data_IF_751522705217
#
_entry.id   IF_751522705217
#
_cell.length_a   1.000
_cell.length_b   1.000
_cell.length_c   1.000
_cell.angle_alpha   90.00
_cell.angle_beta   90.00
_cell.angle_gamma   90.00
#
_symmetry.space_group_name_H-M   'P 1'
#
loop_
_entity.id
_entity.type
_entity.pdbx_description
1 polymer ?
#
# COMPACT_ATOMS: atom_id res chain seq x y z
N UNK A 1 -61.68 -21.30 47.24
CA UNK A 1 -62.30 -20.05 47.05
C UNK A 1 -60.66 -19.19 47.48
N UNK A 2 -60.22 -18.88 48.64
CA UNK A 2 -58.91 -18.18 49.29
C UNK A 2 -57.42 -18.91 48.75
N UNK A 3 -57.53 -20.31 49.23
CA UNK A 3 -56.66 -20.89 48.36
C UNK A 3 -55.97 -21.14 47.13
N UNK A 4 -57.03 -20.93 46.35
CA UNK A 4 -57.11 -20.90 44.95
C UNK A 4 -56.76 -19.63 44.60
N UNK A 5 -57.01 -18.31 45.17
CA UNK A 5 -56.71 -17.26 44.84
C UNK A 5 -54.86 -16.89 45.41
N UNK A 6 -54.52 -17.67 46.19
CA UNK A 6 -53.02 -17.32 47.00
C UNK A 6 -52.20 -18.23 45.47
N UNK A 7 -52.92 -18.84 45.15
CA UNK A 7 -51.92 -19.88 44.39
C UNK A 7 -52.46 -19.22 42.80
N UNK A 8 -53.27 -18.86 42.26
CA UNK A 8 -52.91 -17.72 41.25
C UNK A 8 -52.72 -16.84 41.38
N UNK A 9 -51.93 -16.10 42.41
CA UNK A 9 -51.59 -14.81 42.48
C UNK A 9 -49.83 -15.24 42.55
N UNK A 10 -49.63 -15.95 43.08
CA UNK A 10 -48.34 -16.93 42.79
C UNK A 10 -47.62 -17.20 41.42
N UNK A 11 -48.66 -17.80 40.94
CA UNK A 11 -48.85 -17.79 39.46
C UNK A 11 -48.13 -16.82 38.55
N UNK A 12 -49.06 -16.06 38.78
CA UNK A 12 -49.06 -14.42 38.18
C UNK A 12 -47.74 -13.91 38.38
N UNK A 13 -47.31 -13.74 39.71
CA UNK A 13 -45.33 -13.26 39.90
C UNK A 13 -44.78 -14.28 39.20
N UNK A 14 -45.26 -15.23 39.09
CA UNK A 14 -43.90 -16.01 37.99
C UNK A 14 -43.81 -15.70 36.74
N UNK A 15 -45.32 -16.10 36.19
CA UNK A 15 -45.23 -15.11 34.84
C UNK A 15 -44.91 -14.14 34.41
N UNK A 16 -45.41 -13.05 35.27
CA UNK A 16 -44.51 -12.00 34.86
C UNK A 16 -43.03 -11.92 34.98
N UNK A 17 -42.41 -12.38 36.23
CA UNK A 17 -40.99 -12.33 35.88
C UNK A 17 -40.43 -13.00 34.46
N UNK A 18 -40.99 -14.02 33.91
CA UNK A 18 -40.50 -14.71 33.13
C UNK A 18 -40.98 -13.63 31.61
N UNK A 19 -41.82 -13.11 31.66
CA UNK A 19 -42.23 -12.43 30.56
C UNK A 19 -41.25 -11.09 30.93
N UNK A 20 -40.83 -10.50 31.76
CA UNK A 20 -39.58 -9.46 31.67
C UNK A 20 -38.08 -10.33 31.79
N UNK A 21 -38.12 -11.22 31.57
CA UNK A 21 -36.75 -12.14 31.10
C UNK A 21 -36.53 -12.53 30.18
N UNK A 22 -38.08 -12.88 29.36
CA UNK A 22 -38.10 -12.85 27.88
C UNK A 22 -37.78 -11.91 26.68
N UNK A 23 -38.81 -10.49 27.28
CA UNK A 23 -38.55 -9.25 26.93
C UNK A 23 -36.69 -8.63 26.94
N UNK A 24 -36.46 -9.20 27.93
CA UNK A 24 -34.12 -8.49 27.74
C UNK A 24 -33.67 -9.65 26.92
N UNK A 25 -34.43 -10.38 26.76
CA UNK A 25 -33.45 -11.72 26.36
C UNK A 25 -33.98 -11.64 24.37
N UNK A 26 -35.07 -10.78 24.38
CA UNK A 26 -35.33 -10.40 22.86
C UNK A 26 -34.47 -9.18 22.47
N UNK A 27 -34.49 -8.28 23.37
CA UNK A 27 -33.89 -6.82 23.12
C UNK A 27 -32.37 -7.25 22.86
N UNK A 28 -31.81 -8.15 23.52
CA UNK A 28 -30.25 -8.80 23.70
C UNK A 28 -30.33 -9.52 21.78
N UNK A 29 -31.18 -10.25 21.44
CA UNK A 29 -31.22 -10.76 20.30
C UNK A 29 -31.31 -10.15 19.51
N UNK A 30 -31.87 -8.93 19.12
CA UNK A 30 -31.90 -8.03 18.02
C UNK A 30 -30.89 -7.06 18.23
N UNK A 31 -30.04 -6.60 19.25
CA UNK A 31 -28.92 -5.68 19.07
C UNK A 31 -27.74 -6.67 18.30
N UNK A 32 -27.96 -8.13 18.58
CA UNK A 32 -26.84 -9.27 18.08
C UNK A 32 -27.47 -9.00 16.74
N UNK A 33 -28.65 -9.22 16.39
CA UNK A 33 -28.99 -9.07 14.27
C UNK A 33 -28.25 -7.85 14.27
N UNK A 34 -28.48 -6.81 14.69
CA UNK A 34 -28.42 -5.45 14.02
C UNK A 34 -26.38 -5.34 14.25
N UNK A 35 -25.45 -5.63 14.84
CA UNK A 35 -24.02 -5.99 15.23
C UNK A 35 -23.79 -6.68 13.66
N UNK A 36 -24.64 -8.00 13.30
CA UNK A 36 -24.58 -8.89 12.47
C UNK A 36 -24.28 -8.36 11.01
N UNK A 37 -25.32 -7.61 11.03
CA UNK A 37 -25.80 -7.06 10.09
C UNK A 37 -24.68 -5.91 9.56
N UNK A 38 -24.00 -5.32 10.40
CA UNK A 38 -23.17 -4.33 10.21
C UNK A 38 -21.66 -5.23 10.06
N UNK A 39 -21.38 -5.95 10.72
CA UNK A 39 -20.10 -6.82 10.39
C UNK A 39 -20.26 -7.46 9.11
N UNK A 40 -21.23 -8.18 8.97
CA UNK A 40 -21.59 -8.43 7.15
C UNK A 40 -21.35 -7.43 6.10
N UNK A 41 -21.53 -6.25 6.26
CA UNK A 41 -21.36 -5.44 5.24
C UNK A 41 -20.16 -5.16 5.32
N UNK A 42 -18.94 -4.66 6.59
CA UNK A 42 -17.88 -4.25 6.99
C UNK A 42 -16.96 -5.36 5.99
N UNK A 43 -17.38 -6.51 6.30
CA UNK A 43 -16.32 -7.63 5.71
C UNK A 43 -17.19 -7.98 3.97
N UNK A 44 -17.84 -7.30 3.29
CA UNK A 44 -17.81 -7.40 1.97
C UNK A 44 -17.18 -6.01 1.06
N UNK A 45 -17.45 -5.42 2.56
CA UNK A 45 -16.44 -4.18 2.09
C UNK A 45 -15.04 -3.95 1.92
N UNK A 46 -14.66 -4.86 3.29
CA UNK A 46 -12.67 -4.99 3.32
C UNK A 46 -12.83 -6.43 1.72
N UNK A 47 -13.43 -7.39 1.35
CA UNK A 47 -13.66 -8.22 0.60
C UNK A 47 -12.69 -7.39 -0.83
N UNK A 48 -13.73 -6.67 -1.27
CA UNK A 48 -13.66 -5.71 -2.47
C UNK A 48 -12.71 -5.03 -2.25
N UNK A 49 -11.89 -4.20 -1.03
CA UNK A 49 -10.19 -3.70 -1.41
C UNK A 49 -9.43 -4.47 -1.48
N UNK A 50 -9.62 -6.05 -0.45
CA UNK A 50 -8.15 -7.04 -0.69
C UNK A 50 -8.63 -7.77 -1.91
N UNK A 51 -9.94 -7.42 -3.02
CA UNK A 51 -9.43 -7.79 -3.95
C UNK A 51 -8.75 -7.08 -5.21
N UNK A 52 -9.09 -5.95 -4.81
CA UNK A 52 -8.49 -4.82 -6.11
C UNK A 52 -6.71 -4.81 -5.42
N UNK A 53 -6.61 -4.81 -3.95
CA UNK A 53 -5.66 -5.01 -3.47
C UNK A 53 -4.15 -6.39 -4.05
N UNK A 54 -4.72 -7.44 -3.96
CA UNK A 54 -4.12 -8.32 -4.48
C UNK A 54 -4.09 -8.17 -6.21
N UNK A 55 -5.16 -7.84 -6.72
CA UNK A 55 -4.70 -7.66 -8.78
C UNK A 55 -3.73 -6.25 -8.69
N UNK A 56 -3.63 -5.35 -7.64
CA UNK A 56 -2.24 -4.59 -7.86
C UNK A 56 -1.18 -5.01 -7.44
N UNK A 57 -1.11 -5.72 -6.96
CA UNK A 57 0.36 -6.86 -5.99
C UNK A 57 0.50 -7.92 -7.15
N UNK A 58 -0.70 -8.58 -7.84
CA UNK A 58 0.10 -9.44 -8.76
C UNK A 58 0.81 -9.21 -10.30
N UNK A 59 0.67 -7.41 -10.11
CA UNK A 59 0.82 -6.98 -11.13
C UNK A 59 1.95 -6.35 -10.89
N UNK A 60 2.11 -5.86 -9.95
CA UNK A 60 3.42 -5.31 -9.39
C UNK A 60 4.66 -6.33 -9.75
N UNK A 61 4.19 -7.24 -8.74
CA UNK A 61 5.12 -9.15 -8.94
C UNK A 61 5.66 -9.62 -10.33
N UNK A 62 4.20 -9.25 -11.12
CA UNK A 62 5.00 -9.38 -12.77
C UNK A 62 5.57 -8.58 -13.54
N UNK A 63 5.63 -7.27 -13.28
CA UNK A 63 6.58 -5.74 -13.42
C UNK A 63 8.22 -6.31 -12.69
N UNK A 64 8.32 -6.67 -11.26
CA UNK A 64 9.26 -6.37 -10.80
C UNK A 64 10.25 -8.42 -11.65
N UNK A 65 9.38 -9.22 -11.76
CA UNK A 65 10.28 -10.77 -12.53
C UNK A 65 10.06 -10.29 -13.79
N UNK A 66 9.81 -9.47 -14.51
CA UNK A 66 10.36 -8.60 -15.85
C UNK A 66 11.52 -8.32 -15.76
N UNK A 67 11.83 -7.02 -14.60
CA UNK A 67 13.08 -6.15 -14.19
C UNK A 67 14.14 -7.07 -13.96
N UNK A 68 13.69 -8.41 -12.66
CA UNK A 68 14.63 -9.54 -12.81
C UNK A 68 15.68 -10.00 -13.66
N UNK A 69 14.53 -10.37 -14.78
CA UNK A 69 15.50 -10.93 -15.61
C UNK A 69 16.08 -9.69 -16.37
N UNK A 70 15.83 -8.97 -16.68
CA UNK A 70 16.38 -7.82 -17.54
C UNK A 70 17.95 -7.41 -16.69
N UNK A 71 18.40 -7.72 -15.82
CA UNK A 71 19.54 -6.74 -14.57
C UNK A 71 19.81 -8.08 -14.14
N UNK A 72 19.47 -8.86 -13.90
CA UNK A 72 20.23 -10.23 -13.08
C UNK A 72 21.19 -11.42 -14.47
N UNK A 73 21.95 -10.80 -15.56
CA UNK A 73 22.61 -11.69 -16.20
C UNK A 73 24.09 -12.03 -15.92
N UNK A 74 24.65 -11.97 -13.77
CA UNK A 74 25.43 -12.49 -14.31
C UNK A 74 25.64 -12.93 -12.10
N UNK A 75 24.29 -13.53 -12.29
CA UNK A 75 23.95 -14.29 -10.43
C UNK A 75 23.78 -15.78 -10.95
N UNK A 76 24.56 -16.96 -10.68
CA UNK A 76 24.58 -17.67 -10.28
C UNK A 76 23.24 -18.63 -9.15
N UNK A 77 21.84 -19.06 -10.19
CA UNK A 77 21.25 -19.76 -9.79
C UNK A 77 19.92 -19.62 -10.65
N UNK A 78 19.59 -18.80 -11.73
CA UNK A 78 18.73 -18.25 -12.26
C UNK A 78 18.19 -18.94 -13.44
N UNK A 79 17.31 -19.65 -14.05
CA UNK A 79 16.97 -20.14 -15.22
C UNK A 79 16.48 -18.89 -15.78
N UNK A 80 17.34 -18.92 -16.81
CA UNK A 80 16.27 -17.73 -17.77
C UNK A 80 15.36 -18.28 -18.57
N UNK A 81 13.97 -17.54 -18.24
CA UNK A 81 12.92 -17.74 -19.26
C UNK A 81 13.03 -17.34 -20.17
N UNK A 82 13.69 -18.41 -21.26
CA UNK A 82 13.75 -18.19 -22.56
C UNK A 82 12.72 -17.91 -23.77
N UNK A 83 11.76 -17.36 -23.26
CA UNK A 83 10.61 -16.79 -23.78
C UNK A 83 10.17 -15.04 -23.73
N UNK A 84 11.29 -14.38 -23.07
CA UNK A 84 11.00 -13.06 -22.40
C UNK A 84 11.53 -11.88 -23.87
N UNK A 85 10.62 -11.72 -24.39
CA UNK A 85 10.90 -10.53 -25.41
C UNK A 85 12.05 -9.02 -24.57
N UNK A 86 13.03 -9.29 -24.86
CA UNK A 86 13.90 -8.28 -23.72
C UNK A 86 13.52 -6.66 -24.50
N UNK A 87 12.88 -6.35 -24.16
CA UNK A 87 12.96 -4.81 -24.44
C UNK A 87 14.00 -3.83 -23.83
N UNK A 88 15.28 -3.91 -25.01
CA UNK A 88 16.31 -3.31 -24.99
C UNK A 88 16.51 -1.76 -24.27
N UNK A 89 15.24 -1.00 -24.10
CA UNK A 89 15.02 0.74 -24.22
C UNK A 89 14.08 0.87 -23.11
N UNK A 90 13.76 0.18 -21.63
CA UNK A 90 13.22 1.31 -20.88
C UNK A 90 13.32 2.38 -20.26
N UNK A 91 15.16 2.78 -20.33
CA UNK A 91 15.89 4.32 -19.99
C UNK A 91 16.47 4.35 -21.32
N UNK A 92 15.78 5.85 -21.59
CA UNK A 92 17.03 6.59 -22.67
C UNK A 92 17.96 6.75 -22.25
N UNK A 93 19.13 6.19 -22.81
CA UNK A 93 20.66 6.55 -21.96
C UNK A 93 20.51 8.43 -21.62
N UNK A 94 21.28 8.39 -21.15
CA UNK A 94 21.08 9.39 -20.33
C UNK A 94 22.37 10.23 -21.17
N UNK A 95 22.29 11.04 -21.90
CA UNK A 95 23.29 12.10 -22.39
C UNK A 95 23.89 12.15 -21.79
N UNK A 96 25.59 11.60 -21.73
CA UNK A 96 26.25 11.98 -20.95
C UNK A 96 26.80 13.26 -20.30
N UNK A 97 26.28 13.91 -19.03
CA UNK A 97 26.22 15.03 -18.61
C UNK A 97 27.71 15.81 -19.18
N UNK A 98 27.66 16.74 -19.92
CA UNK A 98 28.84 17.67 -19.97
C UNK A 98 29.09 18.51 -19.52
N UNK A 99 30.21 18.04 -18.40
CA UNK A 99 30.53 18.86 -17.45
C UNK A 99 30.91 20.02 -18.07
N UNK A 100 30.37 21.34 -17.23
CA UNK A 100 30.75 22.38 -17.65
C UNK A 100 31.57 23.21 -16.48
N UNK A 101 32.85 23.64 -17.17
CA UNK A 101 33.34 24.53 -15.97
C UNK A 101 32.71 25.54 -15.45
N UNK A 102 32.09 26.31 -13.99
CA UNK A 102 31.53 27.11 -14.03
C UNK A 102 32.69 28.73 -13.68
N UNK A 103 34.08 28.36 -14.20
CA UNK A 103 34.68 29.52 -14.28
C UNK A 103 35.20 30.16 -15.34
N UNK A 104 35.56 29.03 -16.53
CA UNK A 104 35.98 28.96 -17.49
C UNK A 104 34.51 29.01 -18.86
N UNK A 105 33.22 28.57 -18.82
CA UNK A 105 32.76 28.13 -19.24
C UNK A 105 32.88 26.75 -20.21
N UNK A 106 33.56 26.20 -20.55
CA UNK A 106 34.34 25.38 -21.00
C UNK A 106 33.76 23.96 -20.46
N UNK A 107 33.76 22.97 -21.41
CA UNK A 107 33.42 21.46 -21.08
C UNK A 107 34.09 20.87 -20.39
N UNK A 108 34.45 19.32 -20.15
CA UNK A 108 35.09 18.26 -20.13
C UNK A 108 35.41 18.63 -18.47
N UNK A 109 35.35 19.53 -17.77
CA UNK A 109 36.16 19.92 -16.38
C UNK A 109 35.51 20.69 -14.94
N UNK A 110 35.79 20.96 -14.08
CA UNK A 110 35.35 21.06 -13.10
C UNK A 110 35.50 22.57 -12.77
N UNK A 111 35.23 23.49 -12.16
CA UNK A 111 35.80 24.72 -11.28
C UNK A 111 37.10 24.43 -10.52
N UNK A 112 37.51 23.33 -9.87
CA UNK A 112 38.78 23.07 -8.80
C UNK A 112 39.85 22.74 -9.98
N UNK A 113 39.36 22.26 -11.13
CA UNK A 113 40.65 21.60 -11.78
C UNK A 113 40.65 22.82 -13.40
N UNK A 114 40.10 23.63 -13.10
CA UNK A 114 40.10 25.05 -13.64
C UNK A 114 41.68 25.24 -14.31
N UNK A 115 42.36 25.33 -15.39
CA UNK A 115 43.66 26.11 -15.80
C UNK A 115 43.51 27.40 -15.19
N UNK A 116 42.53 28.10 -15.93
CA UNK A 116 42.00 29.46 -15.63
C UNK A 116 42.28 30.22 -13.92
N UNK A 117 41.84 29.47 -13.38
CA UNK A 117 41.35 29.36 -11.93
C UNK A 117 43.06 29.27 -11.28
N UNK A 118 43.85 28.22 -11.48
CA UNK A 118 44.86 27.69 -10.85
C UNK A 118 46.25 29.07 -11.31
N UNK A 119 46.13 29.07 -12.40
CA UNK A 119 46.83 30.02 -12.92
C UNK A 119 46.68 31.40 -13.24
N UNK A 120 46.69 32.19 -12.41
CA UNK A 120 46.80 33.89 -12.09
C UNK A 120 46.94 34.37 -13.13
N UNK A 121 48.04 34.19 -13.91
CA UNK A 121 48.29 34.66 -15.22
C UNK A 121 47.14 34.66 -16.65
N UNK A 122 46.59 33.48 -16.38
CA UNK A 122 45.61 33.45 -17.34
C UNK A 122 43.90 34.42 -17.09
N UNK A 123 43.96 35.13 -15.80
CA UNK A 123 42.77 35.49 -15.64
C UNK A 123 41.75 35.90 -16.74
N UNK A 124 40.44 36.01 -16.44
CA UNK A 124 39.88 36.06 -17.24
C UNK A 124 39.12 37.60 -17.29
N UNK A 125 39.46 38.63 -17.94
CA UNK A 125 39.19 39.66 -17.81
C UNK A 125 37.37 39.74 -18.06
N UNK A 126 37.04 39.60 -16.57
CA UNK A 126 35.26 39.67 -16.97
C UNK A 126 34.95 41.30 -17.47
N UNK A 127 34.76 41.02 -19.00
CA UNK A 127 33.86 42.25 -19.30
C UNK A 127 32.31 42.01 -18.64
N UNK A 128 31.90 43.21 -18.09
CA UNK A 128 30.47 43.17 -17.86
C UNK A 128 29.91 43.37 -18.83
#
# INVERSE_FOLDING_TARGET
>A
MSKEIEILKNENSYHKNEIDILNVSLKLSNDFEEENKKLKLEIDALKKTFSKFTNSSDKLDNLLGIQRCVFDKDGLGYEEMKNIKHFKNFFVKKNEPKISCNYCGRLRHISTSCIFRKNLCFGKTRKI
#
